data_IF_872581627604
#
_entry.id   IF_872581627604
#
_cell.length_a   1.000
_cell.length_b   1.000
_cell.length_c   1.000
_cell.angle_alpha   90.00
_cell.angle_beta   90.00
_cell.angle_gamma   90.00
#
_symmetry.space_group_name_H-M   'P 1'
#
loop_
_entity.id
_entity.type
_entity.pdbx_description
1 polymer ?
#
# COMPACT_ATOMS: atom_id res chain seq x y z
N UNK A 1 -5.08 -23.76 4.04
CA UNK A 1 -5.04 -23.22 2.27
C UNK A 1 -5.00 -21.71 2.96
N UNK A 2 -4.51 -20.70 2.87
CA UNK A 2 -5.04 -19.44 3.30
C UNK A 2 -5.83 -18.80 2.39
N UNK A 3 -6.70 -17.87 2.69
CA UNK A 3 -7.90 -17.78 2.04
C UNK A 3 -7.50 -16.22 1.26
N UNK A 4 -7.50 -16.50 0.15
CA UNK A 4 -7.30 -15.69 -1.26
C UNK A 4 -7.15 -13.85 -1.01
N UNK A 5 -6.40 -13.22 -1.43
CA UNK A 5 -6.06 -12.29 -0.40
C UNK A 5 -7.42 -11.41 -1.73
N UNK A 6 -8.02 -10.34 -1.19
CA UNK A 6 -9.14 -9.59 -2.24
C UNK A 6 -9.07 -8.18 -1.57
N UNK A 7 -9.29 -7.49 -2.93
CA UNK A 7 -10.00 -5.72 -2.89
C UNK A 7 -10.94 -5.92 -3.62
N UNK A 8 -11.71 -4.85 -2.59
CA UNK A 8 -13.25 -4.91 -3.35
C UNK A 8 -13.77 -3.47 -3.39
N UNK A 9 -14.92 -3.02 -3.48
CA UNK A 9 -15.43 -2.58 -4.21
C UNK A 9 -16.16 -1.47 -2.40
N UNK A 10 -16.38 -2.25 -2.03
CA UNK A 10 -16.05 -1.83 0.08
C UNK A 10 -14.95 -1.06 0.95
N UNK A 11 -13.79 -1.78 -0.15
CA UNK A 11 -12.50 -1.45 0.33
C UNK A 11 -12.08 -0.08 -0.10
N UNK A 12 -12.43 -0.28 -1.60
CA UNK A 12 -12.24 1.03 -2.12
C UNK A 12 -13.03 2.48 -1.87
N UNK A 13 -14.23 2.28 -1.32
CA UNK A 13 -14.99 3.30 -0.72
C UNK A 13 -14.42 4.06 0.33
N UNK A 14 -14.11 2.90 1.27
CA UNK A 14 -12.95 3.40 2.45
C UNK A 14 -12.05 3.42 2.19
N UNK A 15 -10.60 4.28 1.08
CA UNK A 15 -9.61 4.70 1.39
C UNK A 15 -10.40 6.30 0.69
N UNK A 16 -9.71 7.40 1.40
CA UNK A 16 -9.50 8.43 1.61
C UNK A 16 -9.12 8.93 0.28
N UNK A 17 -8.97 10.33 -0.33
CA UNK A 17 -8.05 10.71 -1.20
C UNK A 17 -6.31 11.30 -0.74
N UNK A 18 -6.50 10.89 0.23
CA UNK A 18 -5.22 11.22 1.11
C UNK A 18 -4.54 9.65 1.39
N UNK A 19 -5.32 8.58 1.22
CA UNK A 19 -4.90 7.12 1.04
C UNK A 19 -4.33 6.92 -0.30
N UNK A 20 -5.40 7.14 -1.02
CA UNK A 20 -4.99 6.97 -2.65
C UNK A 20 -3.92 8.07 -3.39
N UNK A 21 -3.84 8.53 -2.34
CA UNK A 21 -1.98 9.55 -3.13
C UNK A 21 -1.41 9.20 -2.37
N UNK A 22 -0.85 8.74 -1.03
CA UNK A 22 -0.15 8.31 -0.56
C UNK A 22 0.45 6.47 -1.29
N UNK A 23 -0.85 6.23 -1.79
CA UNK A 23 0.00 4.99 -1.87
C UNK A 23 0.12 4.86 -3.78
N UNK A 24 -0.41 6.15 -4.36
CA UNK A 24 0.15 6.14 -5.45
C UNK A 24 1.30 6.74 -5.48
N UNK A 25 1.58 7.06 -4.80
CA UNK A 25 3.23 7.96 -4.38
C UNK A 25 4.02 7.11 -4.32
N UNK A 26 4.12 6.11 -3.25
CA UNK A 26 4.48 5.51 -2.58
C UNK A 26 4.93 3.98 -3.60
N UNK A 27 3.77 3.66 -4.00
CA UNK A 27 4.07 2.64 -5.18
C UNK A 27 4.84 2.45 -6.17
N UNK A 28 5.18 3.94 -6.53
CA UNK A 28 6.90 3.95 -7.56
C UNK A 28 8.26 3.50 -6.98
N UNK A 29 8.39 3.76 -5.31
CA UNK A 29 9.50 3.65 -4.76
C UNK A 29 9.57 2.02 -4.21
N UNK A 30 8.24 1.26 -3.79
CA UNK A 30 7.73 0.57 -3.06
C UNK A 30 8.86 -1.03 -3.99
N UNK A 31 9.77 -1.40 -4.13
CA UNK A 31 10.53 -2.77 -4.32
C UNK A 31 10.50 -3.37 -3.21
N UNK A 32 10.32 -3.29 -2.17
CA UNK A 32 10.65 -3.92 -0.96
C UNK A 32 10.19 -3.06 0.34
N UNK A 33 11.26 -3.15 1.54
CA UNK A 33 11.23 -2.50 2.68
C UNK A 33 11.74 -1.32 2.18
N UNK A 34 11.30 -0.08 1.75
CA UNK A 34 11.65 1.45 1.58
C UNK A 34 11.26 2.37 2.55
N UNK A 35 12.63 3.22 2.88
CA UNK A 35 12.27 4.60 3.71
C UNK A 35 11.20 5.15 2.97
N UNK A 36 10.77 5.96 4.04
CA UNK A 36 10.14 7.69 3.51
C UNK A 36 10.59 8.21 3.17
N UNK A 37 12.28 8.53 3.17
CA UNK A 37 12.54 9.38 2.50
C UNK A 37 12.85 9.16 0.91
N UNK A 38 13.07 8.33 0.21
CA UNK A 38 12.11 7.81 -1.08
C UNK A 38 11.01 8.28 -1.77
N UNK A 39 9.80 8.39 -0.94
CA UNK A 39 8.90 8.55 -1.14
C UNK A 39 8.66 10.12 -0.88
N UNK A 40 8.94 11.16 -1.46
CA UNK A 40 8.40 12.75 -1.13
C UNK A 40 6.87 13.04 -1.69
N UNK A 41 6.16 13.71 -0.42
CA UNK A 41 5.08 13.80 -0.54
C UNK A 41 4.46 12.75 0.29
N UNK A 42 4.77 11.50 1.19
CA UNK A 42 4.43 10.55 1.53
C UNK A 42 4.79 10.76 3.41
N UNK A 43 4.10 11.10 4.07
CA UNK A 43 4.30 11.66 5.10
C UNK A 43 3.86 10.55 6.22
N UNK A 44 4.79 10.17 7.37
CA UNK A 44 4.43 8.93 8.40
C UNK A 44 2.73 8.62 8.74
N UNK A 45 1.77 9.73 8.96
CA UNK A 45 0.77 9.80 9.23
C UNK A 45 -0.25 8.71 7.87
N UNK A 46 0.19 9.02 6.75
CA UNK A 46 -0.07 8.31 5.62
C UNK A 46 0.12 6.87 5.38
N UNK A 47 1.12 6.64 6.09
CA UNK A 47 1.84 5.16 6.03
C UNK A 47 0.93 4.27 7.05
N UNK A 48 1.08 4.91 8.09
CA UNK A 48 0.20 4.29 9.42
C UNK A 48 -0.82 3.77 9.09
N UNK A 49 -2.14 5.50 8.53
CA UNK A 49 -3.22 4.73 7.76
C UNK A 49 -3.61 3.99 6.98
N UNK A 50 -2.11 3.59 5.58
CA UNK A 50 -2.80 2.39 4.97
C UNK A 50 -1.70 1.03 5.82
N UNK A 51 -0.93 1.41 6.55
CA UNK A 51 -0.76 -0.33 7.77
C UNK A 51 -2.14 -0.32 8.22
N UNK A 52 -2.69 0.61 9.09
CA UNK A 52 -4.01 0.58 9.60
C UNK A 52 -5.21 -0.15 8.35
N UNK A 53 -5.14 -0.19 7.41
CA UNK A 53 -5.60 -0.41 6.30
C UNK A 53 -5.34 -1.97 5.55
N UNK A 54 -4.09 -2.05 6.18
CA UNK A 54 -3.26 -3.72 5.55
C UNK A 54 -3.01 -3.46 4.23
N UNK A 55 -2.77 -1.91 4.00
CA UNK A 55 -2.56 -1.72 2.30
C UNK A 55 -1.00 -1.76 2.58
N UNK A 56 -0.11 -1.45 3.77
CA UNK A 56 1.32 -1.25 3.99
C UNK A 56 1.25 -2.43 4.79
N UNK A 57 2.87 -3.03 5.34
CA UNK A 57 3.68 -2.91 6.22
C UNK A 57 4.31 -2.54 6.50
N UNK A 58 4.80 -2.05 8.05
CA UNK A 58 5.94 -1.64 8.61
C UNK A 58 7.04 -2.67 8.67
N UNK A 59 8.24 -2.66 7.99
CA UNK A 59 9.56 -3.61 8.32
C UNK A 59 10.62 -2.88 9.82
N UNK A 60 11.55 -3.14 9.98
CA UNK A 60 12.59 -2.94 10.70
C UNK A 60 13.01 -1.50 10.33
N UNK A 61 13.40 -0.66 11.49
CA UNK A 61 13.82 0.34 11.13
C UNK A 61 15.34 0.34 10.68
N UNK A 62 15.56 0.74 9.57
CA UNK A 62 17.11 1.42 8.52
C UNK A 62 17.74 2.31 9.16
N UNK A 63 19.09 1.99 8.70
CA UNK A 63 20.08 3.61 8.70
C UNK A 63 19.19 5.79 8.50
N UNK A 64 17.82 4.62 7.37
CA UNK A 64 17.44 6.05 7.13
C UNK A 64 15.91 6.04 8.13
N UNK A 65 15.53 5.81 8.85
CA UNK A 65 14.45 5.69 9.51
C UNK A 65 13.51 4.59 9.38
N UNK A 66 11.82 4.13 9.55
CA UNK A 66 10.83 3.27 9.19
C UNK A 66 11.33 3.41 8.06
N UNK A 67 10.50 2.17 7.72
CA UNK A 67 10.38 0.84 6.31
C UNK A 67 9.13 0.50 6.21
N UNK A 68 8.67 0.76 5.26
CA UNK A 68 7.21 -0.02 4.18
C UNK A 68 7.42 -0.66 3.33
N UNK A 69 6.31 -1.61 3.62
CA UNK A 69 6.76 -2.10 1.98
C UNK A 69 4.91 -2.49 1.75
N UNK A 70 3.98 -2.42 0.42
CA UNK A 70 2.99 -2.70 0.12
C UNK A 70 3.07 -3.80 0.08
N UNK A 71 1.56 -4.23 0.81
CA UNK A 71 0.74 -5.84 0.29
C UNK A 71 0.33 -6.12 -0.60
N UNK A 72 0.39 -7.22 -0.65
CA UNK A 72 -0.53 -7.68 -2.01
C UNK A 72 -1.60 -6.54 -2.32
N UNK A 73 -3.05 -6.74 -0.60
CA UNK A 73 -3.88 -5.84 -0.69
C UNK A 73 -3.65 -4.59 -0.96
N UNK A 74 -2.48 -3.67 -0.92
CA UNK A 74 -2.32 -2.71 -1.47
C UNK A 74 -1.66 -2.82 -2.98
N UNK A 75 -1.15 -3.62 -3.53
CA UNK A 75 -1.32 -3.80 -5.15
C UNK A 75 -1.95 -3.73 -5.48
N UNK A 76 -3.08 -4.94 -5.10
CA UNK A 76 -4.62 -4.23 -5.84
C UNK A 76 -5.62 -3.23 -5.75
N UNK A 77 -5.09 -2.19 -4.54
CA UNK A 77 -5.67 -0.90 -4.37
C UNK A 77 -4.76 0.03 -5.27
N UNK A 78 -3.62 -0.40 -5.94
CA UNK A 78 -2.55 0.16 -6.52
C UNK A 78 -3.29 0.27 -8.36
N UNK A 79 -3.84 -0.85 -8.30
CA UNK A 79 -4.19 -1.50 -9.44
C UNK A 79 -5.94 -0.77 -10.07
N UNK A 80 -6.84 -0.54 -8.94
CA UNK A 80 -7.85 0.33 -8.97
C UNK A 80 -7.76 1.72 -9.13
N UNK A 81 -6.42 2.08 -8.16
CA UNK A 81 -5.81 3.51 -9.20
C UNK A 81 -5.62 4.02 -10.58
N UNK A 82 -5.21 2.60 -10.99
CA UNK A 82 -5.00 2.82 -12.51
C UNK A 82 -6.24 2.17 -13.16
N UNK A 83 -7.49 2.39 -12.40
CA UNK A 83 -8.87 2.07 -13.55
C UNK A 83 -8.78 0.13 -13.56
N UNK A 84 -7.78 -0.53 -13.04
CA UNK A 84 -8.06 -2.01 -13.19
C UNK A 84 -8.77 -2.26 -11.84
N UNK A 85 -9.97 -3.26 -12.05
CA UNK A 85 -10.80 -3.54 -11.08
C UNK A 85 -10.59 -4.93 -10.86
N UNK A 86 -9.10 -5.44 -10.90
CA UNK A 86 -8.61 -6.70 -10.27
C UNK A 86 -9.16 -6.93 -9.01
N UNK A 87 -9.41 -7.95 -8.57
CA UNK A 87 -10.32 -8.02 -7.45
C UNK A 87 -9.44 -9.09 -6.54
N UNK A 88 -8.66 -9.88 -7.13
CA UNK A 88 -8.17 -11.12 -6.35
C UNK A 88 -6.41 -11.21 -6.61
N UNK A 89 -5.63 -11.24 -5.86
CA UNK A 89 -3.97 -11.31 -6.20
C UNK A 89 -3.57 -12.50 -6.69
N UNK A 90 -3.33 -12.21 -7.78
CA UNK A 90 -2.55 -13.33 -8.65
C UNK A 90 -1.53 -14.15 -7.65
N UNK A 91 -1.95 -15.50 -7.29
CA UNK A 91 -0.85 -16.34 -6.33
C UNK A 91 -0.19 -16.88 -7.51
N UNK A 92 1.26 -16.78 -7.61
CA UNK A 92 2.46 -16.82 -8.98
C UNK A 92 2.69 -18.42 -7.66
#
# INVERSE_FOLDING_TARGET
MSEPITFDEADWRELTGHDKKALRTFSRVAIDFEPLAKASGVGQKSMDALVAKGLAVEGETGLHGRTFKITKKGWLAVEWLHGRRTRVYPES
#
